data_IF_300457110036
#
_entry.id   IF_300457110036
#
_cell.length_a   1.000
_cell.length_b   1.000
_cell.length_c   1.000
_cell.angle_alpha   90.00
_cell.angle_beta   90.00
_cell.angle_gamma   90.00
#
_symmetry.space_group_name_H-M   'P 1'
#
loop_
_entity.id
_entity.type
_entity.pdbx_description
1 polymer ?
#
# COMPACT_ATOMS: atom_id res chain seq x y z
N UNK A 1 18.08 12.98 -8.63
CA UNK A 1 18.00 11.63 -8.79
C UNK A 1 17.15 11.10 -7.88
N UNK A 2 15.99 10.71 -8.62
CA UNK A 2 14.54 10.06 -7.20
C UNK A 2 15.06 9.27 -6.86
N UNK A 3 14.93 8.40 -5.52
CA UNK A 3 14.91 7.69 -5.28
C UNK A 3 13.82 6.39 -5.89
N UNK A 4 14.11 5.16 -5.54
CA UNK A 4 13.53 4.19 -6.43
C UNK A 4 11.80 4.07 -6.24
N UNK A 5 11.63 4.01 -4.60
CA UNK A 5 10.57 3.89 -3.72
C UNK A 5 9.72 5.20 -4.03
N UNK A 6 10.09 6.46 -4.05
CA UNK A 6 9.54 7.50 -4.56
C UNK A 6 8.85 7.48 -5.75
N UNK A 7 9.77 7.24 -6.55
CA UNK A 7 9.23 6.72 -8.13
C UNK A 7 8.18 5.77 -8.35
N UNK A 8 8.43 4.38 -7.82
CA UNK A 8 7.08 3.69 -7.45
C UNK A 8 5.86 4.53 -6.97
N UNK A 9 5.72 4.74 -5.95
CA UNK A 9 4.72 6.09 -5.71
C UNK A 9 3.93 6.91 -6.54
N UNK A 10 5.13 7.85 -6.90
CA UNK A 10 4.62 9.39 -8.03
C UNK A 10 3.86 8.05 -9.34
N UNK A 11 4.42 7.01 -9.42
CA UNK A 11 3.65 5.88 -11.15
C UNK A 11 2.62 5.79 -10.23
N UNK A 12 2.43 5.22 -9.26
CA UNK A 12 1.42 4.76 -8.43
C UNK A 12 0.22 5.64 -8.67
N UNK A 13 0.43 7.08 -7.97
CA UNK A 13 -0.65 8.10 -8.46
C UNK A 13 -1.23 8.75 -9.00
N UNK A 14 -0.40 8.30 -10.17
CA UNK A 14 -0.77 9.12 -11.85
C UNK A 14 -1.87 8.00 -12.24
N UNK A 15 -2.07 6.90 -11.80
CA UNK A 15 -2.53 5.93 -12.61
C UNK A 15 -4.31 6.14 -12.02
N UNK A 16 -4.95 6.36 -11.08
CA UNK A 16 -6.28 6.85 -11.23
C UNK A 16 -6.39 7.79 -11.59
N UNK A 17 -5.88 9.25 -12.45
CA UNK A 17 -6.75 9.62 -13.45
C UNK A 17 -6.51 9.94 -14.52
N UNK A 18 -5.33 8.47 -14.93
CA UNK A 18 -4.71 8.36 -16.32
C UNK A 18 -5.88 7.46 -16.85
N UNK A 19 -5.81 7.65 -18.72
CA UNK A 19 -6.27 7.13 -19.72
C UNK A 19 -5.82 5.85 -20.28
N UNK A 20 -4.35 5.38 -19.28
CA UNK A 20 -3.71 4.36 -19.81
C UNK A 20 -4.52 2.84 -19.52
N UNK A 21 -4.78 2.18 -20.42
CA UNK A 21 -4.86 0.63 -21.01
C UNK A 21 -4.44 0.25 -19.59
N UNK A 22 -5.02 -0.73 -19.18
CA UNK A 22 -4.92 -2.08 -18.18
C UNK A 22 -4.39 -1.22 -17.30
N UNK A 23 -4.87 0.12 -16.41
CA UNK A 23 -3.96 1.15 -15.31
C UNK A 23 -4.08 0.44 -14.11
N UNK A 24 -5.44 -0.95 -13.67
CA UNK A 24 -5.09 -1.82 -12.55
C UNK A 24 -3.68 -2.76 -12.66
N UNK A 25 -3.53 -3.47 -13.86
CA UNK A 25 -2.68 -4.38 -14.10
C UNK A 25 -1.14 -3.65 -13.45
N UNK A 26 -1.00 -2.04 -14.26
CA UNK A 26 0.20 -1.53 -14.22
C UNK A 26 0.82 -1.37 -12.66
N UNK A 27 -0.84 -0.83 -11.83
CA UNK A 27 -0.67 0.01 -10.54
C UNK A 27 -0.34 -2.15 -10.26
N UNK A 28 -0.76 -3.39 -10.49
CA UNK A 28 -0.61 -4.13 -9.57
C UNK A 28 1.50 -4.66 -9.48
N UNK A 29 1.50 -4.17 -11.02
CA UNK A 29 3.08 -5.11 -11.15
C UNK A 29 4.17 -3.40 -10.53
N UNK A 30 3.71 -2.21 -10.65
CA UNK A 30 4.35 -1.21 -9.92
C UNK A 30 4.22 -1.61 -7.89
N UNK A 31 3.24 -2.13 -7.46
CA UNK A 31 2.91 -2.26 -5.82
C UNK A 31 3.59 -4.03 -5.88
N UNK A 32 3.62 -4.63 -6.52
CA UNK A 32 4.61 -5.81 -6.45
C UNK A 32 6.54 -5.64 -6.56
N UNK A 33 6.47 -4.88 -7.75
CA UNK A 33 8.15 -4.31 -7.65
C UNK A 33 8.64 -3.38 -6.26
N UNK A 34 7.17 -2.65 -5.79
CA UNK A 34 7.16 -1.75 -4.44
C UNK A 34 8.04 -2.90 -3.07
N UNK A 35 6.37 -3.99 -3.28
CA UNK A 35 6.78 -4.62 -1.85
C UNK A 35 8.24 -5.63 -2.05
N UNK A 36 8.72 -6.38 -3.30
CA UNK A 36 9.71 -6.70 -3.21
C UNK A 36 11.45 -5.84 -3.00
N UNK A 37 10.89 -4.64 -3.25
CA UNK A 37 12.58 -3.49 -2.89
C UNK A 37 12.28 -3.27 -1.29
N UNK A 38 11.04 -3.02 -0.68
CA UNK A 38 10.54 -2.48 0.56
C UNK A 38 10.85 -4.01 1.39
N UNK A 39 10.80 -5.13 0.99
CA UNK A 39 10.94 -6.11 1.75
C UNK A 39 12.48 -6.79 2.03
N UNK A 40 13.35 -6.52 1.10
CA UNK A 40 14.54 -7.07 0.40
C UNK A 40 15.59 -6.95 1.42
N UNK A 41 15.17 -7.03 2.83
CA UNK A 41 16.13 -6.86 3.99
C UNK A 41 17.11 -5.25 4.02
N UNK A 42 16.75 -4.03 4.12
CA UNK A 42 17.37 -3.11 3.84
C UNK A 42 17.56 -2.93 5.51
N UNK A 43 19.04 -2.29 5.88
CA UNK A 43 19.15 -2.05 7.12
C UNK A 43 18.43 -0.66 7.68
N UNK A 44 18.14 -0.76 8.98
CA UNK A 44 17.15 0.02 9.81
C UNK A 44 17.00 1.24 9.34
N UNK A 45 17.87 1.87 8.90
CA UNK A 45 17.90 3.50 8.73
C UNK A 45 17.48 3.70 7.18
N UNK A 46 17.44 2.65 6.63
CA UNK A 46 16.89 2.33 4.98
C UNK A 46 15.17 2.53 5.12
N UNK A 47 15.28 1.08 6.67
CA UNK A 47 13.67 1.11 7.08
C UNK A 47 12.90 1.84 7.26
N UNK A 48 13.19 2.86 8.34
CA UNK A 48 12.74 3.89 8.56
C UNK A 48 12.82 5.20 7.63
N UNK A 49 14.02 5.07 6.75
CA UNK A 49 13.33 6.12 5.25
C UNK A 49 11.84 5.49 4.72
N UNK A 50 12.27 3.90 4.39
CA UNK A 50 11.01 3.32 3.55
C UNK A 50 9.64 3.39 4.22
N UNK A 51 9.43 3.46 5.06
CA UNK A 51 8.45 3.65 6.19
C UNK A 51 8.04 5.36 6.27
N UNK A 52 8.44 6.29 6.13
CA UNK A 52 8.66 7.90 5.88
C UNK A 52 7.85 8.08 4.59
N UNK A 53 8.50 7.25 3.60
CA UNK A 53 7.39 6.97 2.49
C UNK A 53 6.63 6.57 2.16
N UNK A 54 6.39 5.47 2.08
CA UNK A 54 5.29 4.71 2.35
C UNK A 54 4.33 5.13 3.39
N UNK A 55 4.44 5.67 4.17
CA UNK A 55 2.94 6.56 5.10
C UNK A 55 2.77 7.68 5.07
N UNK A 56 3.65 8.57 4.29
CA UNK A 56 3.40 9.95 3.52
C UNK A 56 2.08 10.34 3.11
N UNK A 57 1.63 11.18 4.05
CA UNK A 57 -0.03 11.38 3.98
C UNK A 57 -1.04 11.59 2.40
N UNK A 58 -0.09 11.99 1.45
CA UNK A 58 -0.21 12.61 0.51
C UNK A 58 -0.05 11.66 -0.29
N UNK A 59 1.26 10.55 -0.52
CA UNK A 59 1.78 10.31 -1.24
C UNK A 59 2.20 9.05 -1.57
N UNK A 60 2.09 8.55 -0.18
CA UNK A 60 1.99 7.26 0.69
C UNK A 60 0.97 5.95 -0.39
N UNK A 61 1.00 4.74 0.55
CA UNK A 61 0.30 3.64 -0.07
C UNK A 61 -1.15 3.32 0.55
N UNK A 62 -1.27 4.65 1.57
CA UNK A 62 -2.40 4.71 2.45
C UNK A 62 -3.34 5.54 1.69
N UNK A 63 -2.72 6.69 1.18
CA UNK A 63 -3.51 7.72 0.31
C UNK A 63 -4.17 6.95 -1.53
N UNK A 64 -3.22 6.14 -1.77
CA UNK A 64 -3.54 5.24 -3.00
C UNK A 64 -4.61 4.11 -2.81
N UNK A 65 -4.67 3.66 -1.54
CA UNK A 65 -5.88 2.93 -1.47
C UNK A 65 -7.11 3.64 -1.25
N UNK A 66 -6.76 4.79 -0.10
CA UNK A 66 -8.01 5.46 0.29
C UNK A 66 -8.46 6.48 -1.57
N UNK A 67 -7.80 6.73 -2.57
CA UNK A 67 -8.49 6.89 -3.60
C UNK A 67 -8.66 5.55 -4.54
N UNK A 68 -8.50 4.79 -4.07
CA UNK A 68 -9.06 3.76 -5.15
C UNK A 68 -9.80 2.75 -4.74
N UNK A 69 -10.58 3.07 -3.32
CA UNK A 69 -11.53 1.87 -2.45
C UNK A 69 -12.45 1.77 -3.38
N UNK A 70 -13.20 2.48 -4.23
CA UNK A 70 -14.63 1.94 -5.41
C UNK A 70 -14.38 1.86 -6.58
N UNK A 71 -12.90 1.62 -6.97
CA UNK A 71 -12.37 1.22 -8.51
C UNK A 71 -11.68 -0.24 -8.36
N UNK A 72 -12.99 -0.85 -9.13
CA UNK A 72 -12.84 -2.66 -9.10
C UNK A 72 -11.45 -2.86 -9.96
N UNK A 73 -11.14 -2.00 -10.93
CA UNK A 73 -10.44 -1.82 -11.86
C UNK A 73 -8.58 -2.05 -10.80
N UNK A 74 -8.52 -1.62 -10.14
CA UNK A 74 -7.34 -2.12 -9.18
C UNK A 74 -7.62 -2.43 -8.08
N UNK A 75 -8.24 -3.49 -7.82
CA UNK A 75 -8.81 -4.48 -7.32
C UNK A 75 -7.37 -5.45 -6.16
N UNK A 76 -6.41 -6.19 -7.73
CA UNK A 76 -5.47 -6.56 -7.46
C UNK A 76 -4.14 -5.86 -6.62
N UNK A 77 -4.22 -4.51 -7.27
CA UNK A 77 -3.06 -3.89 -6.42
C UNK A 77 -3.98 -3.28 -4.82
N UNK A 78 -4.46 -3.00 -4.87
CA UNK A 78 -5.23 -2.76 -3.39
C UNK A 78 -5.10 -4.22 -2.88
N UNK A 79 -5.52 -5.81 -2.90
CA UNK A 79 -5.25 -7.09 -2.52
C UNK A 79 -3.25 -6.90 -2.40
N UNK A 80 -2.53 -6.93 -2.95
CA UNK A 80 -1.00 -7.15 -3.10
C UNK A 80 -0.79 -5.81 -1.94
N UNK A 81 -1.30 -4.36 -2.21
CA UNK A 81 -0.63 -3.71 -0.60
C UNK A 81 -1.15 -4.21 0.37
N UNK A 82 -2.59 -4.86 0.17
CA UNK A 82 -2.64 -5.18 1.86
C UNK A 82 -2.01 -6.38 2.34
N UNK A 83 -1.52 -7.38 1.65
CA UNK A 83 -0.56 -8.77 1.91
C UNK A 83 0.59 -7.83 2.17
N UNK A 84 1.16 -7.07 1.42
CA UNK A 84 2.41 -6.06 1.48
C UNK A 84 2.76 -5.34 3.12
N UNK A 85 1.26 -4.77 3.07
CA UNK A 85 1.20 -4.17 4.64
C UNK A 85 1.32 -5.69 5.62
N UNK A 86 0.73 -6.52 5.65
CA UNK A 86 0.85 -7.37 6.73
C UNK A 86 2.24 -8.06 6.41
N UNK A 87 2.62 -8.14 6.09
CA UNK A 87 4.91 -8.72 5.79
C UNK A 87 5.58 -7.43 6.51
N UNK A 88 5.06 -6.27 6.00
CA UNK A 88 6.16 -5.05 6.66
C UNK A 88 5.64 -4.79 7.51
N UNK A 89 3.99 -4.64 8.29
CA UNK A 89 3.94 -4.38 9.74
C UNK A 89 4.73 -5.45 10.56
N UNK A 90 4.90 -6.46 10.71
CA UNK A 90 5.78 -7.75 10.93
C UNK A 90 7.06 -7.47 10.90
N UNK A 91 7.60 -6.80 10.08
CA UNK A 91 9.22 -6.66 9.66
C UNK A 91 9.50 -4.72 10.63
N UNK A 92 8.26 -4.00 10.78
CA UNK A 92 8.42 -2.71 11.48
C UNK A 92 8.40 -3.14 13.36
N UNK A 93 7.49 -4.36 13.71
CA UNK A 93 7.51 -4.36 15.04
C UNK A 93 6.82 -3.74 15.80
N UNK A 94 7.58 -3.33 16.82
CA UNK A 94 6.83 -1.89 17.61
C UNK A 94 7.50 -0.27 16.47
N UNK A 95 8.04 -0.03 15.51
CA UNK A 95 8.22 0.91 15.01
C UNK A 95 6.98 0.69 14.03
N UNK A 96 6.35 0.27 13.70
CA UNK A 96 4.17 0.58 13.20
C UNK A 96 3.73 1.59 13.84
N UNK A 97 4.05 2.17 15.61
CA UNK A 97 3.02 2.36 16.12
C UNK A 97 2.52 4.02 15.79
N UNK A 98 3.78 5.11 15.16
CA UNK A 98 3.07 6.05 14.44
C UNK A 98 1.84 5.82 13.62
N UNK A 99 1.90 4.14 12.59
CA UNK A 99 1.50 4.46 11.50
C UNK A 99 0.04 3.85 11.69
N UNK A 100 -0.15 2.93 13.23
CA UNK A 100 -1.65 2.15 13.23
C UNK A 100 -2.76 2.84 12.88
N UNK A 101 -3.05 4.23 13.20
CA UNK A 101 -4.49 4.56 12.99
C UNK A 101 -4.54 4.79 11.98
N UNK A 102 -3.56 5.14 10.81
CA UNK A 102 -4.06 5.39 9.33
C UNK A 102 -4.40 4.33 8.73
N UNK A 103 -3.43 2.89 9.28
CA UNK A 103 -4.08 1.36 8.59
C UNK A 103 -4.95 0.98 9.40
N UNK A 104 -5.90 1.11 10.60
CA UNK A 104 -6.95 0.45 10.64
C UNK A 104 -7.60 1.90 10.19
N UNK A 105 -8.11 2.92 9.94
CA UNK A 105 -8.70 3.52 9.12
C UNK A 105 -8.95 3.31 7.57
N UNK A 106 -7.72 2.83 7.22
CA UNK A 106 -7.74 2.25 5.48
C UNK A 106 -8.74 0.84 5.60
N UNK A 107 -8.33 0.22 6.61
CA UNK A 107 -8.86 -1.76 6.82
C UNK A 107 -10.60 -0.92 6.63
N UNK A 108 -10.50 -0.25 7.87
CA UNK A 108 -12.24 -0.40 8.61
C UNK A 108 -13.00 0.58 7.26
N UNK A 109 -12.45 1.09 5.83
CA UNK A 109 -12.89 2.10 4.60
C UNK A 109 -12.86 0.72 4.09
N UNK A 110 -12.05 0.14 3.49
CA UNK A 110 -12.22 -1.23 2.36
C UNK A 110 -12.72 -1.73 2.47
N UNK A 111 -12.85 -2.50 3.77
CA UNK A 111 -14.23 -3.46 4.13
C UNK A 111 -15.52 -2.96 4.46
N UNK A 112 -15.56 -1.51 4.29
CA UNK A 112 -17.20 -0.83 4.33
C UNK A 112 -17.19 -0.66 3.09
N UNK A 113 -16.88 -0.25 2.16
CA UNK A 113 -16.79 0.40 0.81
C UNK A 113 -16.33 -0.17 -0.45
N UNK A 114 -15.43 -1.36 0.04
CA UNK A 114 -14.82 -2.58 -1.23
C UNK A 114 -15.63 -3.24 -1.72
N UNK A 115 -15.96 -3.58 -3.02
CA UNK A 115 -16.75 -4.79 -3.88
C UNK A 115 -16.57 -6.42 -3.50
N UNK A 116 -14.99 -6.17 -3.30
CA UNK A 116 -14.58 -7.34 -3.65
C UNK A 116 -13.87 -7.99 -2.11
N UNK A 117 -14.59 -9.06 -1.74
CA UNK A 117 -14.72 -10.24 -0.51
C UNK A 117 -13.25 -10.58 -0.56
N UNK A 118 -12.49 -10.28 -1.56
CA UNK A 118 -10.94 -10.94 -1.53
C UNK A 118 -10.50 -9.80 -0.67
N UNK A 119 -10.24 -8.17 -1.06
CA UNK A 119 -9.70 -7.30 -0.79
C UNK A 119 -10.19 -7.25 1.08
N UNK A 120 -11.49 -7.15 0.97
CA UNK A 120 -11.94 -7.40 2.27
C UNK A 120 -11.63 -8.28 3.63
N UNK A 121 -10.99 -9.20 2.94
CA UNK A 121 -10.22 -10.52 3.61
C UNK A 121 -9.15 -10.35 4.37
N UNK A 122 -8.36 -9.54 3.39
CA UNK A 122 -6.92 -8.88 3.80
C UNK A 122 -7.32 -8.15 4.82
N UNK A 123 -8.29 -6.97 4.74
CA UNK A 123 -7.81 -6.04 5.80
C UNK A 123 -8.28 -6.64 7.48
N UNK A 124 -8.86 -7.99 7.68
CA UNK A 124 -8.77 -8.46 8.64
C UNK A 124 -7.38 -8.70 9.38
N UNK A 125 -6.95 -9.85 8.18
CA UNK A 125 -5.83 -10.39 8.45
C UNK A 125 -4.61 -9.34 9.10
N UNK A 126 -4.52 -7.88 8.40
CA UNK A 126 -4.36 -6.79 8.88
C UNK A 126 -4.57 -6.26 10.42
N UNK A 127 -5.44 -5.79 10.46
CA UNK A 127 -6.48 -5.71 11.65
C UNK A 127 -5.90 -6.15 12.98
N UNK A 128 -6.15 -7.70 12.64
CA UNK A 128 -5.21 -8.29 14.29
C UNK A 128 -3.77 -7.61 14.11
N UNK A 129 -2.94 -7.94 13.44
CA UNK A 129 -1.90 -7.69 13.52
C UNK A 129 -1.33 -6.02 13.86
N UNK A 130 -2.26 -4.76 14.11
CA UNK A 130 -2.18 -3.24 14.74
C UNK A 130 -3.00 -2.79 15.47
#
# INVERSE_FOLDING_TARGET
MSDPLTNYLEQLHCLPLSDVHQRGVVANNIVVDLSSFCLGNPPDRELAYCSSVLFHEKKGIINFLKETVSRDEFLDAKFELLRFLQSYVKKLDEEVNPYVVDIKEICVKLFSQDHSNKVKGETFSLLTQV
#
